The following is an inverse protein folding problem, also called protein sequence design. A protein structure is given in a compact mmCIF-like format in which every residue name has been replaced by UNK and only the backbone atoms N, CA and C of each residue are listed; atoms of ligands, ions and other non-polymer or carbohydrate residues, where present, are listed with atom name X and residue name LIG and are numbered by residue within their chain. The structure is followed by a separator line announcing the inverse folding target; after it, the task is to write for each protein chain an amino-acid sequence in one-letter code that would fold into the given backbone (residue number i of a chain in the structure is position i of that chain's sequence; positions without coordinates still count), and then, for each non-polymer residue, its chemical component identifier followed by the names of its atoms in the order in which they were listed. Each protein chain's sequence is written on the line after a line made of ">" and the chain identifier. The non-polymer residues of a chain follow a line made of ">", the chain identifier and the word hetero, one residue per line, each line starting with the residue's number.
data_IF_814703931704
#
_entry.id   IF_814703931704
#
_cell.length_a   1.000
_cell.length_b   1.000
_cell.length_c   1.000
_cell.angle_alpha   90.00
_cell.angle_beta   90.00
_cell.angle_gamma   90.00
#
_symmetry.space_group_name_H-M   'P 1'
#
loop_
_entity.id
_entity.type
_entity.pdbx_description
1 polymer ?
#
# COMPACT_ATOMS: atom_id res chain seq x y z
N UNK A 1 -11.85 -6.19 -22.45
CA UNK A 1 -11.20 -6.19 -21.38
C UNK A 1 -10.56 -5.22 -21.03
N UNK A 2 -10.72 -4.22 -19.81
CA UNK A 2 -10.70 -3.35 -19.33
C UNK A 2 -9.47 -3.54 -18.73
N UNK A 3 -8.17 -2.36 -18.47
CA UNK A 3 -7.31 -2.88 -17.63
C UNK A 3 -7.12 -3.24 -16.46
N UNK A 4 -8.46 -3.20 -15.32
CA UNK A 4 -8.69 -3.92 -14.60
C UNK A 4 -8.87 -5.67 -14.92
N UNK A 5 -9.44 -6.05 -15.65
CA UNK A 5 -9.83 -7.61 -15.98
C UNK A 5 -8.18 -8.08 -16.31
N UNK A 6 -7.88 -7.49 -17.18
CA UNK A 6 -6.41 -7.84 -17.43
C UNK A 6 -5.42 -8.18 -16.20
N UNK A 7 -5.34 -6.85 -15.42
CA UNK A 7 -4.32 -7.43 -14.40
C UNK A 7 -4.61 -8.21 -13.15
N UNK A 8 -6.33 -8.46 -13.42
CA UNK A 8 -7.23 -9.47 -12.23
C UNK A 8 -6.72 -10.78 -13.00
N UNK A 9 -6.94 -10.97 -14.52
CA UNK A 9 -6.44 -12.83 -14.89
C UNK A 9 -4.88 -12.85 -14.61
N UNK A 10 -4.19 -11.98 -14.56
CA UNK A 10 -2.18 -12.31 -14.31
C UNK A 10 -1.89 -12.15 -12.93
N UNK A 11 -3.07 -11.78 -11.90
CA UNK A 11 -2.52 -11.65 -10.79
C UNK A 11 -3.48 -12.54 -9.81
N UNK A 12 -4.29 -13.50 -10.54
CA UNK A 12 -4.92 -15.11 -10.30
C UNK A 12 -4.46 -15.95 -10.70
N UNK A 13 -3.45 -15.93 -11.69
CA UNK A 13 -3.10 -17.30 -11.92
C UNK A 13 -2.16 -18.29 -10.62
N UNK A 14 -1.86 -19.54 -10.56
CA UNK A 14 -1.42 -20.10 -9.63
C UNK A 14 0.32 -19.66 -9.36
N UNK A 15 0.99 -20.04 -8.42
CA UNK A 15 1.95 -19.73 -8.05
C UNK A 15 3.31 -19.92 -9.15
N UNK A 16 3.34 -21.04 -9.74
CA UNK A 16 4.16 -21.68 -10.67
C UNK A 16 3.80 -21.32 -12.02
N UNK A 17 2.69 -20.59 -12.40
CA UNK A 17 2.31 -20.07 -13.79
C UNK A 17 2.89 -18.61 -13.50
N UNK A 18 2.81 -18.19 -12.38
CA UNK A 18 3.25 -16.59 -11.94
C UNK A 18 4.66 -16.40 -12.94
N UNK A 19 5.81 -17.23 -12.20
CA UNK A 19 7.17 -17.08 -12.17
C UNK A 19 7.63 -17.83 -13.11
N UNK A 20 7.02 -18.69 -13.94
CA UNK A 20 7.25 -19.54 -14.90
C UNK A 20 7.28 -18.37 -15.83
N UNK A 21 6.01 -17.51 -16.13
CA UNK A 21 6.03 -16.82 -17.22
C UNK A 21 6.40 -15.15 -17.16
N UNK A 22 6.82 -15.06 -16.00
CA UNK A 22 7.76 -13.92 -15.38
C UNK A 22 6.48 -12.58 -15.82
N UNK A 23 5.29 -13.18 -15.01
CA UNK A 23 3.72 -12.15 -15.03
C UNK A 23 4.35 -11.00 -14.17
N UNK A 24 5.32 -10.94 -13.52
CA UNK A 24 5.53 -9.64 -12.25
C UNK A 24 5.93 -8.32 -13.38
N UNK A 25 6.74 -8.61 -14.75
CA UNK A 25 6.79 -7.42 -15.42
C UNK A 25 5.35 -6.97 -15.91
N UNK A 26 4.51 -8.03 -16.89
CA UNK A 26 3.28 -7.64 -17.33
C UNK A 26 2.12 -7.25 -16.68
N UNK A 27 1.96 -7.53 -14.93
CA UNK A 27 1.30 -6.71 -13.91
C UNK A 27 1.97 -5.53 -13.95
N UNK A 28 3.10 -4.94 -14.14
CA UNK A 28 3.79 -3.42 -13.32
C UNK A 28 3.15 -2.95 -14.65
N UNK A 29 3.34 -3.31 -15.89
CA UNK A 29 2.87 -2.36 -16.81
C UNK A 29 1.32 -2.40 -17.29
N UNK A 30 0.74 -3.12 -16.49
CA UNK A 30 -1.02 -3.16 -15.89
C UNK A 30 -1.29 -2.14 -14.96
N UNK A 31 -0.46 -2.42 -13.85
CA UNK A 31 -0.82 -0.98 -12.96
C UNK A 31 -0.24 0.30 -13.57
N UNK A 32 0.96 0.22 -13.85
CA UNK A 32 0.73 2.04 -14.48
C UNK A 32 0.17 2.64 -15.52
N UNK A 33 -0.62 1.49 -16.06
CA UNK A 33 -1.90 1.85 -16.86
C UNK A 33 -3.51 2.05 -16.37
N UNK A 34 -3.18 1.89 -15.25
CA UNK A 34 -4.72 2.36 -14.01
C UNK A 34 -4.91 3.58 -13.81
N UNK A 35 -6.10 3.86 -14.06
CA UNK A 35 -7.21 4.78 -13.99
C UNK A 35 -7.89 5.64 -12.82
N UNK A 36 -8.18 6.57 -12.16
CA UNK A 36 -9.22 6.47 -11.22
C UNK A 36 -10.51 5.67 -11.89
N UNK A 37 -10.42 5.40 -13.12
CA UNK A 37 -12.24 4.77 -13.45
C UNK A 37 -11.76 3.57 -13.08
N UNK A 38 -10.52 2.94 -12.85
CA UNK A 38 -10.57 1.38 -12.06
C UNK A 38 -10.76 1.51 -10.74
N UNK A 39 -10.53 2.64 -9.98
CA UNK A 39 -10.63 2.10 -8.63
C UNK A 39 -11.66 2.12 -8.00
N UNK A 40 -13.47 1.68 -8.36
CA UNK A 40 -14.31 0.80 -8.12
C UNK A 40 -14.01 -0.29 -7.72
N UNK A 41 -13.46 -0.79 -8.83
CA UNK A 41 -12.95 -2.32 -9.16
C UNK A 41 -11.42 -2.60 -7.85
N UNK A 42 -10.79 -2.10 -7.85
CA UNK A 42 -9.64 -2.29 -6.70
C UNK A 42 -10.07 -1.94 -5.54
N UNK A 43 -11.14 -1.08 -5.24
CA UNK A 43 -11.72 -1.32 -3.85
C UNK A 43 -12.20 -2.62 -3.53
N UNK A 44 -13.27 -2.87 -4.84
CA UNK A 44 -14.16 -4.31 -4.61
C UNK A 44 -12.61 -5.63 -4.40
N UNK A 45 -11.94 -5.54 -5.25
CA UNK A 45 -10.76 -6.43 -5.04
C UNK A 45 -10.36 -6.33 -3.60
N UNK A 46 -10.25 -5.36 -3.11
CA UNK A 46 -9.79 -5.32 -1.73
C UNK A 46 -10.47 -5.78 -0.81
N UNK A 47 -12.12 -6.39 -0.95
CA UNK A 47 -12.46 -6.71 -0.04
C UNK A 47 -12.63 -8.16 -0.64
N UNK A 48 -12.34 -8.80 -1.68
CA UNK A 48 -12.75 -9.96 -2.38
C UNK A 48 -11.74 -10.95 -2.91
N UNK A 49 -10.70 -10.37 -2.83
CA UNK A 49 -9.09 -10.84 -3.14
C UNK A 49 -8.15 -11.58 -1.80
N UNK A 50 -7.42 -12.48 -2.28
CA UNK A 50 -6.45 -12.85 -1.31
C UNK A 50 -5.89 -12.54 -0.98
N UNK A 51 -4.79 -12.77 -0.13
CA UNK A 51 -3.44 -11.57 0.14
C UNK A 51 -2.39 -12.03 -0.55
N UNK A 52 -2.48 -13.22 -1.76
CA UNK A 52 -1.25 -13.79 -2.39
C UNK A 52 -1.75 -12.67 -3.99
N UNK A 53 -2.65 -12.55 -4.31
CA UNK A 53 -3.02 -11.18 -5.42
C UNK A 53 -2.35 -9.68 -5.27
N UNK A 54 -2.90 -9.53 -3.28
CA UNK A 54 -2.40 -8.11 -3.44
C UNK A 54 -1.02 -7.96 -2.83
N UNK A 55 -0.49 -9.26 -2.35
CA UNK A 55 1.32 -9.04 -2.30
C UNK A 55 1.62 -9.41 -4.00
N UNK A 56 1.11 -10.01 -4.96
CA UNK A 56 1.66 -9.43 -6.37
C UNK A 56 1.40 -8.18 -6.18
N UNK A 57 0.36 -7.63 -6.77
CA UNK A 57 -0.18 -6.58 -6.79
C UNK A 57 1.02 -5.29 -6.42
N UNK A 58 1.11 -5.43 -4.83
CA UNK A 58 1.80 -4.26 -4.21
C UNK A 58 3.45 -4.74 -4.55
N UNK A 59 4.13 -5.72 -5.01
CA UNK A 59 5.35 -5.94 -5.79
C UNK A 59 5.51 -4.98 -6.89
N UNK A 60 4.30 -5.47 -7.99
CA UNK A 60 4.25 -4.63 -9.39
C UNK A 60 3.75 -3.33 -9.02
N UNK A 61 4.20 -2.71 -7.89
CA UNK A 61 3.31 -1.17 -7.82
C UNK A 61 4.53 -0.42 -8.22
N UNK A 62 5.51 0.02 -8.20
CA UNK A 62 6.66 0.48 -8.31
C UNK A 62 6.08 1.92 -9.38
N UNK A 63 5.43 1.50 -10.55
CA UNK A 63 5.05 2.66 -11.57
C UNK A 63 3.71 3.33 -11.01
N UNK A 64 3.05 2.45 -10.50
CA UNK A 64 1.52 3.48 -10.22
C UNK A 64 0.90 4.53 -10.18
N UNK A 65 0.39 5.16 -10.93
CA UNK A 65 -0.31 6.47 -10.67
C UNK A 65 -0.61 7.23 -9.41
N UNK A 66 -0.11 8.15 -8.85
CA UNK A 66 -0.36 8.51 -7.35
C UNK A 66 -1.48 9.08 -7.56
N UNK A 67 -2.54 9.97 -8.33
CA UNK A 67 -4.15 9.79 -7.59
C UNK A 67 -4.42 8.48 -7.40
N UNK A 68 -4.12 6.95 -8.58
CA UNK A 68 -4.53 6.15 -7.71
C UNK A 68 -4.29 5.58 -7.09
N UNK A 69 -2.93 5.28 -6.34
CA UNK A 69 -2.12 5.00 -5.06
C UNK A 69 -3.21 5.43 -3.98
N UNK A 70 -3.27 7.18 -4.30
CA UNK A 70 -3.78 7.63 -3.15
C UNK A 70 -5.15 7.66 -2.40
N UNK A 71 -5.95 7.09 -3.98
CA UNK A 71 -7.50 6.88 -3.33
C UNK A 71 -7.35 5.44 -2.96
N UNK A 72 -6.73 4.44 -3.57
CA UNK A 72 -6.49 3.20 -2.93
C UNK A 72 -6.33 3.08 -1.67
N UNK A 73 -5.11 4.10 -1.28
CA UNK A 73 -4.56 4.06 0.42
C UNK A 73 -5.77 4.60 1.05
N UNK A 74 -6.63 6.01 0.62
CA UNK A 74 -7.83 6.61 1.48
C UNK A 74 -9.05 5.07 1.46
N UNK A 75 -8.84 4.52 0.78
CA UNK A 75 -10.04 3.23 0.78
C UNK A 75 -9.34 2.12 1.68
N UNK A 76 -8.86 2.07 1.72
CA UNK A 76 -7.81 0.85 2.50
C UNK A 76 -7.69 0.58 3.48
N UNK A 77 -7.34 2.23 3.93
CA UNK A 77 -7.12 2.23 5.10
C UNK A 77 -8.51 2.28 6.17
N UNK A 78 -9.50 2.65 5.44
CA UNK A 78 -11.26 2.22 6.31
C UNK A 78 -11.21 1.10 6.76
N UNK A 79 -10.42 -0.33 6.22
CA UNK A 79 -10.77 -1.53 6.47
C UNK A 79 -9.55 -1.73 7.10
N UNK A 80 -9.61 -2.86 8.41
CA UNK A 80 -8.94 -3.34 9.20
C UNK A 80 -7.98 -4.54 8.57
N UNK A 81 -8.01 -4.87 7.40
CA UNK A 81 -7.56 -6.25 6.86
C UNK A 81 -6.35 -5.56 6.06
N UNK A 82 -5.78 -6.80 5.62
CA UNK A 82 -4.23 -6.26 4.39
C UNK A 82 -3.65 -5.52 5.02
N UNK A 83 -2.83 -5.42 6.49
CA UNK A 83 -2.19 -4.20 6.85
C UNK A 83 -0.79 -4.48 6.66
N UNK A 84 0.15 -5.10 5.94
CA UNK A 84 1.12 -5.53 5.46
C UNK A 84 0.84 -5.02 3.88
N UNK A 85 0.00 -5.13 3.10
CA UNK A 85 -0.41 -4.51 1.75
C UNK A 85 0.08 -3.14 1.61
N UNK A 86 -0.97 -2.56 2.77
CA UNK A 86 -0.89 -1.27 2.94
C UNK A 86 0.18 -0.88 3.28
N UNK A 87 0.73 -1.05 4.11
CA UNK A 87 2.28 -0.32 4.56
C UNK A 87 3.41 -0.76 3.64
N UNK A 88 2.95 -1.89 2.30
CA UNK A 88 3.46 -1.91 1.34
C UNK A 88 3.35 -0.88 0.08
N UNK A 89 1.99 -0.55 0.12
CA UNK A 89 2.03 0.69 -0.58
C UNK A 89 2.35 1.96 -0.48
N UNK A 90 2.33 1.98 0.85
CA UNK A 90 2.76 3.49 1.36
C UNK A 90 4.19 3.66 0.88
N UNK A 91 5.21 2.61 0.62
CA UNK A 91 5.83 2.92 0.16
C UNK A 91 6.77 3.59 -1.30
N UNK A 92 5.44 3.58 -2.42
CA UNK A 92 5.14 3.94 -3.27
C UNK A 92 4.66 5.55 -3.13
N UNK A 93 4.04 6.17 -2.34
CA UNK A 93 4.34 7.59 -2.10
C UNK A 93 5.58 9.00 -2.23
N UNK A 94 4.88 9.49 -2.78
CA UNK A 94 6.75 10.78 -2.66
C UNK A 94 6.87 10.48 -1.62
N UNK A 95 8.32 11.10 -1.54
CA UNK A 95 9.44 11.23 -0.53
C UNK A 95 8.86 12.26 0.19
N UNK A 96 7.18 13.05 -0.08
CA UNK A 96 7.41 14.62 0.86
C UNK A 96 6.13 14.35 1.26
N UNK A 97 6.25 14.58 2.59
CA UNK A 97 5.48 14.62 3.69
C UNK A 97 4.00 16.05 3.21
N UNK A 98 3.28 15.91 2.65
CA UNK A 98 1.85 16.65 2.47
C UNK A 98 0.95 17.24 3.44
N UNK A 99 0.08 18.13 3.47
CA UNK A 99 -1.05 18.54 4.73
C UNK A 99 -2.26 18.24 3.88
N UNK A 100 -2.02 17.34 2.83
CA UNK A 100 -3.58 16.73 2.85
C UNK A 100 -4.12 15.57 3.82
N UNK A 101 -5.29 15.72 4.07
CA UNK A 101 -5.86 14.62 4.12
C UNK A 101 -5.66 12.94 4.55
N UNK A 102 -5.58 12.76 3.14
CA UNK A 102 -4.70 11.13 2.74
C UNK A 102 -4.07 11.27 4.19
N UNK A 103 -2.73 12.44 4.18
CA UNK A 103 -1.33 12.25 4.63
C UNK A 103 -1.71 12.11 6.31
N UNK A 104 -2.72 12.81 7.14
CA UNK A 104 -3.37 12.88 7.98
C UNK A 104 -3.89 11.70 8.69
N UNK A 105 -4.72 10.94 7.78
CA UNK A 105 -5.29 9.49 8.13
C UNK A 105 -4.31 8.59 8.18
N UNK A 106 -3.40 8.13 7.20
CA UNK A 106 -1.94 7.49 7.55
C UNK A 106 -1.36 7.51 8.31
N UNK A 107 -1.06 8.95 8.89
CA UNK A 107 -0.53 8.83 10.50
C UNK A 107 -1.39 8.64 11.48
N UNK A 108 -2.49 8.81 11.31
CA UNK A 108 -3.52 8.24 12.39
C UNK A 108 -3.61 6.92 12.18
N UNK A 109 -3.76 6.21 11.12
CA UNK A 109 -3.82 4.20 10.93
C UNK A 109 -2.73 4.15 11.38
N UNK A 110 -1.47 4.59 10.97
CA UNK A 110 -0.09 3.89 11.57
C UNK A 110 -0.19 3.97 13.03
N UNK A 111 -0.17 5.20 13.66
CA UNK A 111 -0.44 5.41 14.63
C UNK A 111 -1.38 4.22 15.94
N UNK A 112 -2.30 3.97 15.20
CA UNK A 112 -3.82 2.98 15.82
C UNK A 112 -2.63 1.62 15.59
N UNK A 113 -1.41 1.29 14.61
CA UNK A 113 -1.15 0.33 14.12
C UNK A 113 -0.31 0.25 15.04
N UNK A 114 0.79 0.98 15.42
CA UNK A 114 2.31 0.91 16.33
C UNK A 114 1.46 0.48 17.53
N UNK A 115 0.53 0.71 18.00
CA UNK A 115 -0.44 0.18 19.54
C UNK A 115 -1.14 -1.22 19.47
N UNK A 116 -1.39 -1.31 18.30
CA UNK A 116 -2.31 -2.82 18.68
C UNK A 116 -1.28 -3.97 18.11
N UNK A 117 -0.11 -3.96 16.62
CA UNK A 117 0.67 -4.79 16.12
C UNK A 117 2.31 -4.50 16.52
N UNK A 118 2.73 -4.94 17.83
CA UNK A 118 4.16 -4.24 17.71
C UNK A 118 4.92 -5.33 16.89
N UNK A 119 4.55 -6.17 16.18
CA UNK A 119 5.22 -7.08 15.52
C UNK A 119 5.25 -6.23 14.19
N UNK A 120 4.74 -5.60 13.65
CA UNK A 120 4.99 -4.89 12.45
C UNK A 120 5.84 -2.85 12.89
N UNK A 121 6.25 -2.92 14.42
CA UNK A 121 7.04 -1.87 14.30
C UNK A 121 8.21 -1.07 13.07
N UNK A 122 8.95 -2.41 12.54
CA UNK A 122 9.90 -1.56 12.12
C UNK A 122 9.33 -1.43 11.20
N UNK A 123 8.24 -2.40 10.21
CA UNK A 123 7.32 -1.88 8.78
C UNK A 123 6.93 -0.61 8.97
N UNK A 124 6.30 -0.04 10.42
CA UNK A 124 5.95 0.89 10.15
C UNK A 124 6.85 2.12 9.88
N UNK A 125 7.85 2.07 10.65
CA UNK A 125 9.08 2.77 10.54
C UNK A 125 9.33 3.00 8.98
N UNK A 126 9.93 1.90 8.42
CA UNK A 126 10.31 1.89 6.87
C UNK A 126 8.70 2.55 6.22
N UNK A 127 7.76 2.08 6.08
CA UNK A 127 6.77 2.90 5.64
C UNK A 127 6.50 4.14 5.87
N UNK A 128 6.56 4.67 6.76
CA UNK A 128 6.35 6.53 7.04
C UNK A 128 7.58 7.11 6.86
N UNK A 129 9.01 6.31 6.81
CA UNK A 129 10.12 6.94 6.54
C UNK A 129 9.76 7.45 5.01
N UNK A 130 9.49 6.56 4.18
CA UNK A 130 9.78 6.40 2.87
C UNK A 130 8.98 7.27 1.81
N UNK A 131 7.49 7.71 2.67
CA UNK A 131 6.62 8.69 2.09
C UNK A 131 6.71 9.92 3.33
N UNK A 132 7.57 10.25 3.74
CA UNK A 132 7.91 11.28 4.99
C UNK A 132 7.29 11.84 6.03
N UNK A 133 6.27 10.39 6.69
CA UNK A 133 5.53 10.77 7.42
C UNK A 133 6.15 10.47 8.79
N UNK A 134 7.17 9.93 8.85
CA UNK A 134 7.85 9.39 10.04
C UNK A 134 7.68 10.68 11.49
N UNK A 135 8.23 11.85 10.94
CA UNK A 135 8.38 12.71 11.74
C UNK A 135 7.10 13.47 12.65
N UNK A 136 6.00 13.02 11.87
CA UNK A 136 4.39 13.43 12.04
C UNK A 136 4.07 12.07 13.31
N UNK A 137 4.47 11.10 13.01
CA UNK A 137 4.32 9.73 13.64
C UNK A 137 4.75 9.98 15.02
N UNK A 138 6.30 10.21 14.98
CA UNK A 138 6.57 10.19 15.90
C UNK A 138 5.98 10.75 17.01
N UNK A 139 6.19 12.30 16.51
CA UNK A 139 5.16 13.39 17.37
C UNK A 139 3.79 13.12 17.54
N UNK A 140 3.09 12.39 17.11
CA UNK A 140 1.80 11.55 17.43
C UNK A 140 1.76 10.47 18.47
N UNK A 141 2.83 9.81 18.29
CA UNK A 141 3.23 8.64 19.28
C UNK A 141 3.70 9.39 20.84
N UNK A 142 4.17 10.72 21.12
CA UNK A 142 4.70 11.18 21.83
C UNK A 142 6.48 10.72 22.32
N UNK A 143 7.06 10.44 20.65
CA UNK A 143 8.37 10.25 20.92
C UNK A 143 9.16 11.52 19.77
N UNK A 144 10.67 11.76 20.67
CA UNK A 144 11.04 12.55 19.59
C UNK A 144 12.10 12.02 18.67
N UNK A 145 12.09 10.66 18.82
CA UNK A 145 12.85 9.68 17.72
C UNK A 145 12.56 8.36 17.67
N UNK A 146 13.13 7.43 16.53
CA UNK A 146 12.44 6.04 16.81
C UNK A 146 13.58 5.45 17.39
N UNK A 147 14.92 5.95 17.61
CA UNK A 147 15.31 4.77 18.65
C UNK A 147 14.59 5.11 20.23
N UNK A 148 13.77 6.56 20.30
CA UNK A 148 13.17 6.25 21.79
C UNK A 148 12.13 5.50 21.55
N UNK A 149 11.22 5.31 20.61
CA UNK A 149 10.41 4.06 19.97
C UNK A 149 10.65 3.07 20.44
N UNK A 150 11.39 3.11 20.76
CA UNK A 150 12.23 1.34 20.55
C UNK A 150 13.01 0.01 19.36
N UNK A 151 13.72 1.31 18.37
CA UNK A 151 13.77 0.77 17.06
C UNK A 151 15.50 1.72 16.91
#
# INVERSE_FOLDING_TARGET
>A
MNTFDKLNTLLSVTEGEYYDNDYFLDAEIQIALLSEADLPLLLTAWQSQNTQWWDRFTQSSAHIQQPVLRSLLAGAITTRYKIKQILSLMTHLPAQADRSELSQSLVNYSAALWHAEPKLHLQIQLSTWSCGLSARLLEKLGFSSWKEAGL
#
